data_IF_778277122654
#
_entry.id   IF_778277122654
#
_cell.length_a   1.000
_cell.length_b   1.000
_cell.length_c   1.000
_cell.angle_alpha   90.00
_cell.angle_beta   90.00
_cell.angle_gamma   90.00
#
_symmetry.space_group_name_H-M   'P 1'
#
loop_
_entity.id
_entity.type
_entity.pdbx_description
1 polymer ?
#
# COMPACT_ATOMS: atom_id res chain seq x y z
N UNK A 1 -16.93 -20.12 7.20
CA UNK A 1 -16.12 -19.28 7.37
C UNK A 1 -16.57 -18.47 6.12
N UNK A 2 -16.73 -17.10 6.23
CA UNK A 2 -17.04 -16.32 5.28
C UNK A 2 -15.98 -16.14 3.96
N UNK A 3 -16.25 -16.41 2.82
CA UNK A 3 -16.06 -16.61 1.49
C UNK A 3 -16.13 -15.84 1.11
N UNK A 4 -15.36 -14.67 1.73
CA UNK A 4 -15.48 -12.98 0.91
C UNK A 4 -14.14 -12.12 0.78
N UNK A 5 -13.86 -11.53 0.55
CA UNK A 5 -13.35 -10.15 0.92
C UNK A 5 -13.59 -9.25 2.06
N UNK A 6 -13.08 -9.00 3.59
CA UNK A 6 -13.12 -8.52 4.59
C UNK A 6 -13.19 -6.55 4.01
N UNK A 7 -11.84 -6.56 3.37
CA UNK A 7 -11.38 -5.36 3.38
C UNK A 7 -11.66 -5.30 1.88
N UNK A 8 -11.63 -3.56 1.78
CA UNK A 8 -11.73 -3.14 0.13
C UNK A 8 -10.09 -2.37 -0.02
N UNK A 9 -9.34 -1.88 0.61
CA UNK A 9 -8.47 -1.39 1.18
C UNK A 9 -7.09 -2.03 2.42
N UNK A 10 -5.84 -2.82 1.43
CA UNK A 10 -4.74 -2.80 2.29
C UNK A 10 -3.59 -1.63 2.30
N UNK A 11 -3.33 -0.75 3.55
CA UNK A 11 -2.31 0.05 3.68
C UNK A 11 -1.18 -0.51 3.80
N UNK A 12 -0.41 -0.69 3.12
CA UNK A 12 1.11 -1.03 3.44
C UNK A 12 2.29 -0.20 3.27
N UNK A 13 2.71 0.11 4.24
CA UNK A 13 4.24 1.19 5.38
C UNK A 13 5.05 1.07 5.88
N UNK A 14 6.34 1.14 5.68
CA UNK A 14 7.17 1.01 6.42
C UNK A 14 6.88 1.93 8.04
N UNK A 15 6.58 1.04 8.71
CA UNK A 15 6.01 1.18 9.99
C UNK A 15 6.79 1.65 11.47
N UNK A 16 8.30 2.30 11.00
CA UNK A 16 9.32 2.62 11.90
C UNK A 16 8.77 4.01 12.08
N UNK A 17 9.31 4.15 13.59
CA UNK A 17 8.82 5.46 13.87
C UNK A 17 9.78 6.86 13.26
N UNK A 18 9.21 7.80 12.29
CA UNK A 18 9.55 8.89 11.66
C UNK A 18 8.56 9.43 10.78
N UNK A 19 9.01 10.95 9.85
CA UNK A 19 7.99 11.18 9.23
C UNK A 19 6.57 10.11 7.93
N UNK A 20 7.40 8.95 7.71
CA UNK A 20 6.48 8.47 6.56
C UNK A 20 5.40 7.73 7.82
N UNK A 21 5.21 7.17 9.25
CA UNK A 21 4.22 7.30 9.50
C UNK A 21 3.42 7.88 10.36
N UNK A 22 3.96 9.02 10.73
CA UNK A 22 3.19 10.29 11.35
C UNK A 22 2.21 10.55 10.20
N UNK A 23 2.79 10.88 8.98
CA UNK A 23 2.17 11.37 7.90
C UNK A 23 1.08 10.08 7.34
N UNK A 24 1.20 9.62 7.28
CA UNK A 24 0.18 8.19 7.15
C UNK A 24 -0.53 8.04 8.32
N UNK A 25 -0.70 8.19 9.46
CA UNK A 25 -1.42 8.27 10.55
C UNK A 25 -2.33 9.62 10.62
N UNK A 26 -2.00 10.64 10.50
CA UNK A 26 -2.20 12.17 10.72
C UNK A 26 -2.80 12.70 9.42
N UNK A 27 -3.04 12.43 8.55
CA UNK A 27 -3.02 12.53 7.00
C UNK A 27 -3.92 11.51 5.92
N UNK A 28 -2.56 10.86 5.61
CA UNK A 28 -2.91 9.75 4.60
C UNK A 28 -4.23 8.71 5.03
N UNK A 29 -4.27 7.97 5.40
CA UNK A 29 -5.28 6.92 5.67
C UNK A 29 -6.44 7.32 6.45
N UNK A 30 -6.25 9.05 6.99
CA UNK A 30 -7.96 9.38 7.43
C UNK A 30 -8.49 9.98 5.98
N UNK A 31 -7.99 10.92 5.09
CA UNK A 31 -8.56 11.50 3.97
C UNK A 31 -8.62 10.51 3.09
N UNK A 32 -7.89 9.45 3.07
CA UNK A 32 -8.29 8.47 1.94
C UNK A 32 -9.73 7.64 2.35
N UNK A 33 -9.34 6.81 3.96
CA UNK A 33 -10.65 6.48 4.26
C UNK A 33 -12.22 7.44 4.19
N UNK A 34 -11.96 8.75 4.53
CA UNK A 34 -13.06 9.64 4.13
C UNK A 34 -13.57 9.90 2.79
N UNK A 35 -12.77 9.95 2.26
CA UNK A 35 -13.11 10.30 0.61
C UNK A 35 -13.74 8.54 -0.26
N UNK A 36 -13.19 7.77 0.71
CA UNK A 36 -13.83 6.51 -0.42
C UNK A 36 -15.25 6.15 0.68
N UNK A 37 -15.13 6.63 1.59
CA UNK A 37 -16.52 6.56 2.15
C UNK A 37 -17.73 6.91 1.72
N UNK A 38 -17.06 8.44 1.12
CA UNK A 38 -18.31 9.30 0.34
C UNK A 38 -18.27 8.83 -1.06
N UNK A 39 -17.70 7.75 -1.57
CA UNK A 39 -17.76 7.59 -2.85
C UNK A 39 -17.99 6.10 -2.56
N UNK A 40 -18.10 5.05 -1.74
CA UNK A 40 -18.53 3.82 -2.12
C UNK A 40 -19.92 3.94 -1.76
N UNK A 41 -21.17 3.18 -2.08
CA UNK A 41 -22.38 2.82 -1.71
C UNK A 41 -22.77 2.34 -0.50
N UNK A 42 -21.44 1.48 0.14
CA UNK A 42 -21.32 0.88 1.38
C UNK A 42 -19.97 0.87 1.95
N UNK A 43 -20.15 1.01 3.38
CA UNK A 43 -19.19 1.48 4.58
C UNK A 43 -17.55 0.57 3.77
N UNK A 44 -16.69 1.60 3.46
CA UNK A 44 -15.77 1.41 3.07
C UNK A 44 -14.99 0.09 4.52
N UNK A 45 -14.11 -0.57 3.97
CA UNK A 45 -13.64 -1.40 5.04
C UNK A 45 -11.59 -1.00 4.51
N UNK A 46 -10.86 -0.47 5.51
CA UNK A 46 -9.59 -0.30 5.06
C UNK A 46 -9.17 -1.06 6.73
N UNK A 47 -8.19 -2.05 5.89
CA UNK A 47 -7.05 -2.56 7.06
C UNK A 47 -5.95 -1.51 6.59
N UNK A 48 -5.64 -0.94 8.09
CA UNK A 48 -4.43 -0.37 8.45
C UNK A 48 -3.91 -0.70 9.74
N UNK A 49 -2.31 -1.30 9.85
CA UNK A 49 -2.56 -1.84 10.45
C UNK A 49 -1.02 -0.80 11.15
N UNK A 50 -1.09 -0.04 12.40
CA UNK A 50 -0.04 0.93 13.12
C UNK A 50 1.09 0.23 13.95
N UNK A 51 0.80 -1.45 14.35
CA UNK A 51 1.69 -2.09 14.94
C UNK A 51 2.79 -1.78 14.61
N UNK A 52 3.90 -1.15 15.21
CA UNK A 52 5.64 -1.98 14.98
C UNK A 52 5.79 -3.86 15.13
N UNK A 53 5.74 -4.09 13.90
CA UNK A 53 6.11 -5.33 13.42
C UNK A 53 7.58 -5.96 13.82
N UNK A 54 7.18 -6.33 15.74
CA UNK A 54 8.31 -6.77 15.98
C UNK A 54 8.66 -8.13 16.18
N UNK A 55 10.19 -8.60 15.70
CA UNK A 55 10.49 -9.67 15.32
C UNK A 55 10.28 -10.28 14.18
N UNK A 56 10.96 -11.80 14.19
CA UNK A 56 11.20 -11.95 12.61
C UNK A 56 10.24 -12.94 11.53
N UNK A 57 8.80 -13.04 11.95
CA UNK A 57 7.64 -13.16 11.82
C UNK A 57 6.61 -12.49 11.25
N UNK A 58 6.61 -12.69 10.15
CA UNK A 58 5.46 -11.83 9.20
C UNK A 58 4.28 -12.30 10.22
N UNK A 59 3.25 -10.62 10.48
CA UNK A 59 2.43 -11.18 11.23
C UNK A 59 1.28 -12.07 11.27
N UNK A 60 0.78 -13.09 11.24
CA UNK A 60 -0.34 -13.69 10.89
C UNK A 60 -1.49 -13.04 10.22
N UNK A 61 -1.95 -11.76 11.35
CA UNK A 61 -3.02 -11.11 10.91
C UNK A 61 -2.95 -10.19 9.80
N UNK A 62 -1.33 -10.06 9.86
CA UNK A 62 -1.23 -8.98 8.43
C UNK A 62 -1.47 -10.00 6.99
N UNK A 63 -1.17 -10.94 7.55
CA UNK A 63 -1.05 -12.19 6.09
C UNK A 63 -2.95 -12.21 5.78
N UNK A 64 -3.08 -12.47 7.04
CA UNK A 64 -5.05 -13.12 6.73
C UNK A 64 -5.35 -11.87 6.37
N UNK A 65 -5.06 -10.48 6.63
CA UNK A 65 -5.77 -9.46 6.05
C UNK A 65 -5.32 -8.67 4.93
N UNK A 66 -4.19 -9.58 4.27
CA UNK A 66 -3.79 -9.32 2.98
C UNK A 66 -4.75 -10.38 2.00
N UNK A 67 -5.05 -11.77 2.53
CA UNK A 67 -5.73 -12.61 1.67
C UNK A 67 -7.38 -12.15 1.57
N UNK A 68 -7.59 -11.27 2.62
CA UNK A 68 -8.78 -10.70 2.66
C UNK A 68 -9.08 -9.62 2.08
N UNK A 69 -8.10 -8.42 1.18
CA UNK A 69 -8.16 -7.44 0.87
C UNK A 69 -8.26 -7.77 -0.18
N UNK A 70 -9.15 -6.58 -1.10
CA UNK A 70 -9.11 -6.52 -2.76
C UNK A 70 -7.82 -5.56 -3.65
N UNK A 71 -7.79 -4.65 -2.92
CA UNK A 71 -7.39 -3.80 -3.00
C UNK A 71 -5.89 -3.74 -2.65
N UNK A 72 -4.03 -3.92 -2.68
CA UNK A 72 -3.42 -3.11 -2.05
C UNK A 72 -2.92 -1.95 -2.15
N UNK A 73 -2.32 -1.01 -1.31
CA UNK A 73 -2.51 0.47 -1.64
C UNK A 73 -0.52 0.72 -0.74
N UNK A 74 0.51 0.64 -1.54
CA UNK A 74 1.71 0.34 -0.92
C UNK A 74 1.97 2.10 -1.13
N UNK A 75 2.15 2.75 -0.05
CA UNK A 75 3.15 4.29 0.27
C UNK A 75 4.46 3.96 0.38
N UNK A 76 4.90 4.02 -0.77
CA UNK A 76 6.33 4.06 -1.74
C UNK A 76 7.69 4.92 -0.78
N UNK A 77 8.65 4.34 0.17
CA UNK A 77 9.85 5.09 0.01
C UNK A 77 10.84 4.23 0.09
N UNK A 78 12.23 4.58 -0.16
CA UNK A 78 13.26 3.68 -0.79
C UNK A 78 13.46 2.49 0.49
N UNK A 79 12.78 3.20 2.03
CA UNK A 79 12.78 1.99 3.13
C UNK A 79 11.52 0.66 2.38
N UNK A 80 10.91 1.05 1.71
CA UNK A 80 9.51 0.34 1.88
C UNK A 80 10.12 -0.79 0.73
N UNK A 81 11.38 -0.27 0.05
CA UNK A 81 11.57 -1.79 -0.98
C UNK A 81 12.69 -2.27 -0.71
N UNK A 82 13.39 -1.70 0.93
CA UNK A 82 14.10 -3.02 1.52
C UNK A 82 13.70 -3.16 2.82
N UNK A 83 12.21 -3.45 2.54
CA UNK A 83 11.25 -3.77 3.86
C UNK A 83 10.87 -5.72 3.63
N UNK A 84 11.74 -6.59 4.40
CA UNK A 84 10.96 -7.54 3.41
C UNK A 84 9.19 -7.92 3.29
N UNK A 85 8.20 -7.39 4.42
CA UNK A 85 7.32 -7.64 4.89
C UNK A 85 6.64 -6.59 3.65
N UNK A 86 6.59 -5.74 3.55
CA UNK A 86 6.59 -4.80 2.34
C UNK A 86 6.42 -5.59 0.95
N UNK A 87 7.64 -5.46 0.79
CA UNK A 87 7.62 -6.70 -0.16
C UNK A 87 7.14 -8.02 -0.27
N UNK A 88 6.36 -8.36 0.52
CA UNK A 88 5.81 -10.07 0.66
C UNK A 88 4.54 -9.60 0.31
N UNK A 89 3.96 -8.26 1.11
CA UNK A 89 2.55 -8.27 0.34
C UNK A 89 2.44 -7.46 -1.30
N UNK A 90 3.47 -7.05 -1.58
CA UNK A 90 2.96 -6.46 -2.83
C UNK A 90 3.64 -7.70 -3.43
N UNK A 91 4.10 -8.80 -3.57
CA UNK A 91 4.81 -9.97 -4.68
C UNK A 91 3.36 -11.02 -4.35
N UNK A 92 2.82 -11.23 -3.04
CA UNK A 92 1.50 -11.79 -3.00
C UNK A 92 0.46 -11.29 -3.75
N UNK A 93 0.22 -9.98 -3.75
CA UNK A 93 -0.82 -8.99 -4.85
C UNK A 93 -0.36 -9.43 -6.32
N UNK A 94 0.99 -9.31 -6.51
CA UNK A 94 1.36 -9.42 -7.99
C UNK A 94 0.86 -10.68 -8.21
N UNK A 95 1.53 -11.34 -7.41
CA UNK A 95 1.31 -13.14 -8.10
C UNK A 95 -0.53 -13.58 -8.09
N UNK A 96 -1.29 -12.65 -7.12
CA UNK A 96 -2.79 -12.56 -7.70
C UNK A 96 -3.17 -11.87 -8.92
N UNK A 97 -2.61 -10.79 -9.25
CA UNK A 97 -3.06 -9.94 -10.57
C UNK A 97 -2.68 -11.42 -11.89
N UNK A 98 -1.39 -11.81 -11.47
CA UNK A 98 -0.68 -12.40 -12.18
C UNK A 98 -1.99 -14.24 -12.67
N UNK A 99 -2.16 -14.64 -11.25
CA UNK A 99 -2.77 -15.74 -11.40
C UNK A 99 -4.63 -15.56 -12.00
N UNK A 100 -5.08 -14.55 -11.84
CA UNK A 100 -6.18 -13.92 -12.23
C UNK A 100 -6.59 -13.80 -13.43
N UNK A 101 -4.81 -12.82 -14.27
CA UNK A 101 -5.06 -12.98 -15.98
C UNK A 101 -5.26 -14.12 -16.77
N UNK A 102 -4.71 -15.25 -15.97
CA UNK A 102 -4.67 -15.87 -16.94
C UNK A 102 -5.84 -16.87 -16.68
N UNK A 103 -6.91 -16.41 -15.99
CA UNK A 103 -8.17 -17.14 -15.73
C UNK A 103 -9.27 -16.73 -16.54
N UNK A 104 -9.08 -14.71 -16.90
CA UNK A 104 -9.83 -13.87 -17.16
C UNK A 104 -9.98 -13.31 -18.68
N UNK A 105 -7.95 -13.62 -18.80
CA UNK A 105 -7.47 -12.51 -20.04
C UNK A 105 -7.29 -11.57 -20.05
N UNK A 106 -7.90 -11.22 -19.15
CA UNK A 106 -7.50 -9.47 -18.42
C UNK A 106 -7.01 -9.37 -17.19
N UNK A 107 -6.01 -8.89 -16.95
CA UNK A 107 -4.96 -8.61 -15.59
C UNK A 107 -5.45 -7.37 -14.97
N UNK A 108 -6.33 -7.90 -13.97
CA UNK A 108 -6.64 -6.71 -13.00
C UNK A 108 -5.67 -6.30 -12.30
N UNK A 109 -5.84 -5.02 -12.09
CA UNK A 109 -5.11 -4.03 -11.20
C UNK A 109 -5.50 -4.08 -10.18
N UNK A 110 -4.49 -4.76 -8.96
CA UNK A 110 -4.32 -5.25 -7.54
C UNK A 110 -3.60 -4.32 -6.44
N UNK A 111 -2.33 -3.37 -7.34
CA UNK A 111 -1.33 -2.47 -6.54
C UNK A 111 -1.79 -1.34 -7.02
N UNK A 112 -1.91 -0.16 -6.06
CA UNK A 112 -2.18 0.92 -6.44
C UNK A 112 -1.07 2.00 -5.35
N UNK A 113 -0.06 1.98 -6.02
CA UNK A 113 0.95 2.30 -5.44
C UNK A 113 1.16 4.19 -5.26
N UNK A 114 1.40 4.72 -3.98
CA UNK A 114 1.80 6.38 -3.77
C UNK A 114 2.69 6.10 -3.52
N UNK A 115 3.85 7.25 -3.66
CA UNK A 115 5.13 8.21 -3.79
C UNK A 115 5.26 8.84 -2.24
N UNK A 116 5.78 8.76 -1.26
CA UNK A 116 5.66 9.39 -0.03
C UNK A 116 6.78 10.47 -0.42
N UNK A 117 7.72 10.39 -0.83
CA UNK A 117 9.32 10.95 -0.92
C UNK A 117 9.82 10.82 -2.80
N UNK A 118 11.16 10.68 -2.67
CA UNK A 118 11.55 10.95 -4.10
C UNK A 118 11.59 9.13 -4.61
N UNK A 119 11.43 8.94 -5.75
CA UNK A 119 10.98 7.44 -6.60
C UNK A 119 12.79 7.20 -7.00
N UNK A 120 13.61 8.26 -7.21
CA UNK A 120 15.10 7.78 -7.77
C UNK A 120 15.52 6.67 -7.39
N UNK A 121 15.52 6.22 -6.37
CA UNK A 121 15.50 4.84 -5.20
C UNK A 121 14.72 4.10 -5.86
N UNK A 122 13.34 3.82 -6.35
CA UNK A 122 13.01 2.79 -6.79
C UNK A 122 13.39 1.41 -7.58
N UNK A 123 13.00 0.61 -7.33
CA UNK A 123 13.86 -0.49 -8.21
C UNK A 123 12.63 -0.36 -9.75
N UNK A 124 13.37 -0.69 -11.02
CA UNK A 124 12.70 -0.57 -11.85
C UNK A 124 11.27 -1.06 -12.57
N UNK A 125 11.03 -2.54 -11.53
CA UNK A 125 9.62 -3.40 -11.50
C UNK A 125 9.12 -2.41 -10.78
N UNK A 126 8.88 -1.39 -10.12
CA UNK A 126 7.93 -0.96 -9.33
C UNK A 126 7.90 0.34 -10.22
N UNK A 127 8.68 0.97 -10.94
CA UNK A 127 7.66 1.72 -12.13
C UNK A 127 7.08 1.45 -13.08
N UNK A 128 7.13 -0.11 -13.49
CA UNK A 128 6.13 -0.43 -14.15
C UNK A 128 4.20 -0.57 -14.18
N UNK A 129 4.35 0.07 -12.87
CA UNK A 129 2.81 0.39 -12.29
C UNK A 129 2.84 2.04 -12.96
N UNK A 130 1.66 2.29 -12.93
CA UNK A 130 1.39 4.02 -12.59
C UNK A 130 1.07 4.32 -10.92
N UNK A 131 2.08 4.79 -10.38
CA UNK A 131 2.44 5.57 -9.44
C UNK A 131 1.72 6.89 -9.52
N UNK A 132 0.77 7.03 -8.13
CA UNK A 132 0.51 8.55 -8.01
C UNK A 132 1.65 8.98 -6.86
N UNK A 133 2.06 10.36 -7.40
CA UNK A 133 3.22 11.48 -6.57
C UNK A 133 2.47 12.64 -5.68
N UNK A 134 2.70 11.93 -4.05
CA UNK A 134 2.34 12.67 -3.03
C UNK A 134 3.39 13.31 -2.46
N UNK A 135 4.48 13.61 -2.87
CA UNK A 135 5.78 14.21 -2.57
C UNK A 135 5.76 15.46 -2.33
N UNK A 136 5.06 16.17 -2.47
CA UNK A 136 4.24 17.73 -2.51
C UNK A 136 3.29 18.04 -1.23
N UNK A 137 3.35 17.24 -0.94
CA UNK A 137 2.26 17.05 0.65
C UNK A 137 2.42 16.08 1.53
N UNK A 138 4.19 15.77 1.97
CA UNK A 138 4.76 14.70 2.46
C UNK A 138 4.98 15.28 4.18
N UNK A 139 4.60 16.58 4.22
CA UNK A 139 4.22 17.15 5.95
C UNK A 139 3.85 16.26 6.86
N UNK A 140 4.72 16.09 7.63
CA UNK A 140 4.24 14.79 8.61
C UNK A 140 3.38 15.28 9.82
N UNK A 141 3.62 16.53 9.87
CA UNK A 141 3.22 17.53 11.14
C UNK A 141 1.44 17.42 10.85
N UNK A 142 0.57 17.81 12.32
CA UNK A 142 -0.78 17.77 12.18
C UNK A 142 -1.10 19.74 11.63
N UNK A 143 -0.26 20.36 12.33
CA UNK A 143 -0.43 21.56 12.16
C UNK A 143 -0.51 21.62 10.05
N UNK A 144 -0.24 21.07 9.63
CA UNK A 144 -0.16 20.85 8.42
C UNK A 144 -1.52 20.97 7.63
N UNK A 145 -2.84 20.55 8.63
CA UNK A 145 -3.76 20.56 8.22
C UNK A 145 -4.74 21.99 8.08
N UNK A 146 -3.69 22.65 8.53
CA UNK A 146 -4.62 24.24 8.10
C UNK A 146 -3.34 24.92 7.01
N UNK A 147 -2.75 24.25 6.49
CA UNK A 147 -2.20 24.56 5.41
C UNK A 147 -3.08 25.03 3.94
N UNK A 148 -3.04 25.91 3.18
CA UNK A 148 -3.71 26.01 1.40
C UNK A 148 -3.39 24.46 1.10
N UNK A 149 -2.03 24.21 0.99
CA UNK A 149 -1.87 22.98 0.67
C UNK A 149 -2.49 21.94 0.66
N UNK A 150 -3.22 21.67 1.73
CA UNK A 150 -3.71 20.67 2.09
C UNK A 150 -5.13 20.31 1.48
N UNK A 151 -5.21 21.90 1.11
CA UNK A 151 -7.04 21.90 0.30
C UNK A 151 -6.80 20.57 -1.19
N UNK A 152 -5.72 21.29 -1.48
CA UNK A 152 -4.60 20.73 -2.83
C UNK A 152 -4.76 19.21 -2.92
N UNK A 153 -4.28 18.76 -1.54
CA UNK A 153 -4.24 17.31 -0.94
C UNK A 153 -4.81 16.60 -1.10
N UNK A 154 -6.21 17.06 -0.33
CA UNK A 154 -7.47 16.29 -0.18
C UNK A 154 -8.04 16.28 -1.78
N UNK A 155 -8.31 17.33 -2.65
CA UNK A 155 -8.37 17.13 -3.98
C UNK A 155 -7.58 15.76 -4.39
N UNK A 156 -6.16 15.97 -4.23
CA UNK A 156 -5.73 14.88 -4.80
C UNK A 156 -6.38 13.29 -4.48
N UNK A 157 -6.54 13.30 -2.63
CA UNK A 157 -6.94 12.31 -1.91
C UNK A 157 -8.61 11.54 -2.28
N UNK A 158 -8.82 12.83 -2.97
CA UNK A 158 -10.23 12.62 -3.80
C UNK A 158 -10.35 11.74 -5.07
N UNK A 159 -9.31 11.82 -5.97
CA UNK A 159 -9.17 11.69 -7.24
C UNK A 159 -8.43 10.24 -7.07
N UNK A 160 -7.29 9.92 -6.29
CA UNK A 160 -7.21 8.38 -5.60
C UNK A 160 -8.32 7.48 -5.21
N UNK A 161 -9.28 8.29 -4.48
CA UNK A 161 -10.63 7.76 -4.17
C UNK A 161 -11.15 6.90 -5.19
N UNK A 162 -11.49 7.71 -6.31
CA UNK A 162 -12.21 7.56 -6.79
C UNK A 162 -11.89 6.23 -8.30
N UNK A 163 -10.41 6.41 -8.03
CA UNK A 163 -9.45 5.33 -9.24
C UNK A 163 -9.65 4.43 -8.32
N UNK A 164 -9.81 4.21 -6.84
CA UNK A 164 -9.59 3.11 -6.01
C UNK A 164 -11.16 2.37 -5.91
N UNK A 165 -12.06 3.30 -6.21
CA UNK A 165 -13.29 2.65 -6.23
C UNK A 165 -13.41 1.61 -7.52
N UNK A 166 -12.77 2.41 -8.82
CA UNK A 166 -13.26 1.60 -10.45
C UNK A 166 -12.52 0.02 -9.96
N UNK A 167 -11.03 0.14 -9.08
CA UNK A 167 -10.34 -0.82 -8.68
C UNK A 167 -11.05 -1.80 -7.76
N UNK A 168 -11.54 -1.72 -6.92
CA UNK A 168 -12.42 -2.59 -5.99
C UNK A 168 -13.30 -3.25 -6.39
N UNK A 169 -14.02 -2.53 -7.57
CA UNK A 169 -15.29 -2.86 -8.27
C UNK A 169 -15.18 -4.04 -9.00
N UNK A 170 -13.48 -3.76 -9.57
CA UNK A 170 -13.17 -4.44 -10.66
C UNK A 170 -12.17 -5.62 -9.71
N UNK A 171 -12.27 -5.89 -8.79
CA UNK A 171 -11.62 -6.97 -8.22
C UNK A 171 -12.14 -7.90 -8.47
N UNK A 172 -11.39 -9.21 -8.74
CA UNK A 172 -11.53 -10.42 -9.04
C UNK A 172 -12.46 -11.18 -7.84
N UNK A 173 -13.34 -12.20 -8.11
CA UNK A 173 -13.78 -12.98 -6.70
C UNK A 173 -12.50 -13.22 -5.83
N UNK A 174 -13.29 -13.69 -4.52
CA UNK A 174 -12.64 -13.90 -3.70
C UNK A 174 -11.81 -16.00 -3.34
N UNK A 175 -10.72 -15.88 -3.27
CA UNK A 175 -10.57 -17.06 -3.62
C UNK A 175 -9.56 -17.57 -1.84
N UNK A 176 -9.63 -18.89 -1.69
CA UNK A 176 -9.03 -19.20 -0.30
C UNK A 176 -7.43 -19.27 -0.77
N UNK A 177 -7.20 -19.92 -1.87
CA UNK A 177 -6.21 -19.91 -2.27
C UNK A 177 -4.92 -18.85 -3.28
N UNK A 178 -5.31 -17.74 -2.48
CA UNK A 178 -4.81 -16.34 -3.11
C UNK A 178 -3.33 -16.82 -2.56
N UNK A 179 -2.18 -16.81 -3.83
CA UNK A 179 -0.73 -16.86 -3.17
C UNK A 179 -0.16 -16.32 -2.30
N UNK A 180 0.87 -16.72 -1.09
CA UNK A 180 1.03 -15.65 0.20
C UNK A 180 2.53 -15.68 -0.72
N UNK A 181 3.27 -14.69 -0.98
CA UNK A 181 4.80 -14.81 -1.16
C UNK A 181 5.65 -13.68 0.24
N UNK A 182 6.55 -14.74 0.51
CA UNK A 182 7.54 -14.55 1.76
C UNK A 182 8.79 -14.40 0.64
N UNK A 183 9.44 -12.97 0.12
CA UNK A 183 10.93 -13.42 -0.54
C UNK A 183 11.87 -13.45 0.91
N UNK A 184 12.78 -13.99 0.25
CA UNK A 184 13.78 -14.13 0.88
C UNK A 184 14.62 -12.76 1.04
N UNK A 185 14.98 -11.99 2.28
CA UNK A 185 15.86 -11.18 2.02
C UNK A 185 16.78 -10.67 1.37
N UNK A 186 17.20 -10.02 0.29
CA UNK A 186 18.68 -9.74 -0.61
C UNK A 186 19.58 -9.85 0.75
N UNK A 187 20.77 -10.41 0.56
CA UNK A 187 21.52 -10.12 1.29
C UNK A 187 22.18 -8.83 1.77
N UNK A 188 22.34 -8.06 2.83
CA UNK A 188 23.17 -6.78 2.80
C UNK A 188 23.83 -6.51 2.04
N UNK A 189 23.77 -5.26 1.44
CA UNK A 189 24.28 -4.83 0.02
C UNK A 189 26.20 -5.14 0.93
N UNK A 190 27.22 -5.42 0.37
CA UNK A 190 28.62 -4.79 1.75
C UNK A 190 28.99 -3.91 1.47
N UNK A 191 29.18 -3.16 2.82
CA UNK A 191 28.97 -2.37 3.39
C UNK A 191 30.71 -1.72 3.05
N UNK A 192 30.64 -0.75 1.65
CA UNK A 192 31.98 -0.39 1.39
C UNK A 192 32.35 0.36 3.07
N UNK A 193 33.59 -0.95 3.51
CA UNK A 193 34.60 0.11 4.28
C UNK A 193 35.25 0.93 3.61
N UNK A 194 35.25 1.98 3.86
CA UNK A 194 36.50 3.17 3.16
C UNK A 194 37.87 2.40 3.58
N UNK A 195 38.88 2.56 2.90
CA UNK A 195 40.21 1.81 2.76
C UNK A 195 40.78 3.12 3.08
N UNK A 196 41.19 3.21 4.58
CA UNK A 196 42.00 4.20 5.02
C UNK A 196 43.40 3.58 4.56
#
# INVERSE_FOLDING_TARGET
MARVYEYDVFISYRRTAGDLSAWVKNHFHRRLSEALDNTLYRDVKIFFDDHVRTGGNWPATARAALQRARVLVPVCSPKYFKDEWCLAEWHSMAARETLAGRTSGDRPTLIYPVIFCDSWNFPAWAHERRMKDLQEWNFPYEHFQAAQAYLEFHQEIGQIAKELEELIERAPEWRDDWPVRTPVPDPPSPVRIPRF
#
